data_IF_637900941598
#
_entry.id   IF_637900941598
#
_cell.length_a   1.000
_cell.length_b   1.000
_cell.length_c   1.000
_cell.angle_alpha   90.00
_cell.angle_beta   90.00
_cell.angle_gamma   90.00
#
_symmetry.space_group_name_H-M   'P 1'
#
loop_
_entity.id
_entity.type
_entity.pdbx_description
1 polymer ?
#
# COMPACT_ATOMS: atom_id res chain seq x y z
N UNK A 1 -29.33 9.88 27.28
CA UNK A 1 -28.88 8.60 26.68
C UNK A 1 -28.23 9.23 24.87
N UNK A 2 -27.08 8.80 24.96
CA UNK A 2 -26.37 8.70 23.44
C UNK A 2 -26.93 7.59 22.91
N UNK A 3 -27.53 7.98 21.82
CA UNK A 3 -27.61 6.90 20.55
C UNK A 3 -26.44 6.24 20.02
N UNK A 4 -25.93 5.24 20.91
CA UNK A 4 -24.47 4.69 20.46
C UNK A 4 -24.63 4.71 18.88
N UNK A 5 -23.64 5.44 18.11
CA UNK A 5 -23.36 5.51 16.46
C UNK A 5 -23.27 4.08 16.22
N UNK A 6 -24.51 3.45 15.73
CA UNK A 6 -23.94 1.73 15.15
C UNK A 6 -23.08 2.35 13.61
N UNK A 7 -21.80 1.80 14.06
CA UNK A 7 -20.66 2.00 13.76
C UNK A 7 -21.02 0.96 12.64
N UNK A 8 -21.63 1.06 11.31
CA UNK A 8 -21.22 0.22 9.89
C UNK A 8 -19.81 0.23 9.59
N UNK A 9 -19.38 -1.50 10.02
CA UNK A 9 -18.08 -1.32 10.17
C UNK A 9 -18.03 -1.57 8.65
N UNK A 10 -18.71 -1.95 7.75
CA UNK A 10 -19.02 -1.69 6.29
C UNK A 10 -18.13 -0.48 5.63
N UNK A 11 -18.30 0.55 6.66
CA UNK A 11 -18.16 1.74 5.73
C UNK A 11 -16.92 2.41 5.94
N UNK A 12 -16.10 2.40 5.02
CA UNK A 12 -14.78 3.08 5.06
C UNK A 12 -14.83 4.51 5.04
N UNK A 13 -14.24 5.85 5.35
CA UNK A 13 -13.87 6.94 5.22
C UNK A 13 -12.66 7.06 4.81
N UNK A 14 -12.36 7.93 3.61
CA UNK A 14 -11.22 9.08 3.33
C UNK A 14 -10.61 9.61 4.42
N UNK A 15 -9.65 9.81 4.66
CA UNK A 15 -9.28 11.00 5.72
C UNK A 15 -8.61 12.64 4.77
N UNK A 16 -9.96 13.38 5.41
CA UNK A 16 -10.34 14.27 5.13
C UNK A 16 -9.89 15.93 5.40
N UNK A 17 -9.00 15.51 6.42
CA UNK A 17 -8.55 16.21 6.97
C UNK A 17 -6.81 16.25 6.86
N UNK A 18 -6.28 17.27 5.86
CA UNK A 18 -4.95 17.49 5.00
C UNK A 18 -3.47 17.50 5.78
N UNK A 19 -3.87 17.65 7.71
CA UNK A 19 -2.57 17.99 8.70
C UNK A 19 -2.42 16.22 8.58
N UNK A 20 -4.23 15.44 8.94
CA UNK A 20 -3.72 14.07 9.50
C UNK A 20 -3.18 12.91 8.04
N UNK A 21 -3.58 13.40 7.38
CA UNK A 21 -3.45 13.02 5.83
C UNK A 21 -2.00 12.88 5.90
N UNK A 22 -1.28 13.93 5.91
CA UNK A 22 0.07 14.09 5.75
C UNK A 22 0.72 13.31 6.84
N UNK A 23 0.29 13.10 7.71
CA UNK A 23 0.69 12.57 9.23
C UNK A 23 0.48 11.19 9.11
N UNK A 24 -0.91 10.73 8.38
CA UNK A 24 -0.48 9.39 7.55
C UNK A 24 0.29 8.75 6.79
N UNK A 25 0.53 9.80 5.96
CA UNK A 25 1.30 9.65 4.57
C UNK A 25 2.51 8.90 5.63
N UNK A 26 3.17 9.93 6.02
CA UNK A 26 4.69 10.00 6.24
C UNK A 26 5.31 8.95 7.53
N UNK A 27 3.81 8.37 8.32
CA UNK A 27 3.78 7.93 9.52
C UNK A 27 5.32 6.47 9.28
N UNK A 28 5.25 5.68 8.38
CA UNK A 28 6.31 4.83 8.09
C UNK A 28 7.17 5.27 7.64
N UNK A 29 7.54 6.52 6.78
CA UNK A 29 8.87 6.91 7.06
C UNK A 29 9.66 7.71 8.40
N UNK A 30 8.60 8.54 8.72
CA UNK A 30 9.48 9.25 10.02
C UNK A 30 9.44 8.28 11.43
N UNK A 31 8.29 7.90 11.29
CA UNK A 31 7.61 7.79 13.29
C UNK A 31 8.09 6.62 13.15
N UNK A 32 7.76 5.68 12.83
CA UNK A 32 7.56 4.03 12.17
C UNK A 32 8.35 3.77 11.27
N UNK A 33 9.20 3.72 11.56
CA UNK A 33 10.12 3.69 9.88
C UNK A 33 9.60 2.02 9.03
N UNK A 34 9.58 2.29 8.18
CA UNK A 34 9.08 0.77 7.48
C UNK A 34 8.28 1.04 6.21
N UNK A 35 9.99 0.89 5.15
CA UNK A 35 9.64 1.32 3.84
C UNK A 35 8.50 0.15 2.88
N UNK A 36 8.26 -1.13 3.10
CA UNK A 36 7.71 -1.62 2.60
C UNK A 36 5.67 -1.11 3.07
N UNK A 37 5.94 -0.58 3.97
CA UNK A 37 4.21 -0.08 4.36
C UNK A 37 4.37 1.32 3.83
N UNK A 38 5.05 2.14 3.72
CA UNK A 38 5.51 3.39 3.28
C UNK A 38 4.88 3.24 1.52
N UNK A 39 5.66 2.36 1.03
CA UNK A 39 5.59 2.15 -0.21
C UNK A 39 4.08 1.88 -0.38
N UNK A 40 3.41 1.13 -0.14
CA UNK A 40 2.07 0.34 -0.32
C UNK A 40 0.88 1.34 -0.14
N UNK A 41 1.02 2.34 1.46
CA UNK A 41 0.40 3.52 1.40
C UNK A 41 0.63 4.54 0.45
N UNK A 42 1.51 4.82 -0.25
CA UNK A 42 1.83 5.97 -1.33
C UNK A 42 1.36 5.50 -2.50
N UNK A 43 1.63 4.36 -2.92
CA UNK A 43 1.25 3.58 -4.23
C UNK A 43 -0.22 3.64 -4.06
N UNK A 44 -1.23 3.28 -2.82
CA UNK A 44 -2.52 3.62 -3.01
C UNK A 44 -2.95 4.82 -2.91
N UNK A 45 -2.40 5.89 -2.23
CA UNK A 45 -2.98 7.06 -2.71
C UNK A 45 -2.43 7.79 -3.41
N UNK A 46 -1.64 7.46 -4.67
CA UNK A 46 -1.40 7.80 -5.69
C UNK A 46 -1.88 7.17 -7.18
N UNK A 47 -2.67 6.30 -6.95
CA UNK A 47 -3.07 5.35 -8.23
C UNK A 47 -4.31 5.36 -7.87
N UNK A 48 -5.10 5.00 -6.94
CA UNK A 48 -6.64 5.06 -7.07
C UNK A 48 -6.67 3.41 -7.21
N UNK A 49 -5.55 2.51 -7.16
CA UNK A 49 -5.63 0.79 -7.39
C UNK A 49 -6.31 0.44 -5.84
N UNK A 50 -7.20 -0.77 -6.08
CA UNK A 50 -7.50 -1.57 -4.70
C UNK A 50 -6.53 -2.47 -4.19
N UNK A 51 -6.60 -2.56 -3.21
CA UNK A 51 -5.65 -3.31 -2.18
C UNK A 51 -5.10 -4.09 -2.91
N UNK A 52 -5.88 -4.95 -3.82
CA UNK A 52 -5.63 -6.75 -3.80
C UNK A 52 -4.94 -6.19 -4.83
N UNK A 53 -4.89 -5.12 -5.92
CA UNK A 53 -4.50 -5.54 -6.85
C UNK A 53 -2.71 -4.76 -6.64
N UNK A 54 -2.82 -3.88 -5.33
CA UNK A 54 -1.22 -3.32 -5.29
C UNK A 54 -0.45 -4.94 -4.33
N UNK A 55 -1.11 -5.25 -3.84
CA UNK A 55 -0.28 -6.59 -3.18
C UNK A 55 -0.40 -7.79 -4.48
N UNK A 56 -1.01 -7.76 -5.46
CA UNK A 56 -0.69 -9.06 -6.14
C UNK A 56 0.40 -8.29 -7.39
N UNK A 57 1.29 -6.78 -7.38
CA UNK A 57 1.88 -6.46 -8.13
C UNK A 57 3.01 -7.36 -8.20
N UNK A 58 4.19 -7.59 -9.11
CA UNK A 58 5.19 -8.14 -9.07
C UNK A 58 6.28 -7.30 -9.46
N UNK A 59 7.16 -7.38 -8.91
CA UNK A 59 8.53 -6.89 -9.12
C UNK A 59 8.59 -6.40 -10.59
N UNK A 60 8.63 -7.18 -11.63
CA UNK A 60 8.84 -7.57 -13.15
C UNK A 60 7.59 -6.15 -13.71
N UNK A 61 6.21 -6.40 -12.93
CA UNK A 61 5.74 -5.01 -13.66
C UNK A 61 6.00 -3.55 -13.38
N UNK A 62 6.71 -3.55 -11.78
CA UNK A 62 6.79 -1.96 -11.37
C UNK A 62 8.38 -1.73 -11.78
N UNK A 63 9.61 -2.79 -11.54
CA UNK A 63 11.37 -2.26 -12.15
C UNK A 63 11.19 -3.33 -13.60
N UNK A 64 11.96 -1.74 -14.07
CA UNK A 64 12.90 -2.83 -15.39
C UNK A 64 14.21 -2.58 -15.02
N UNK A 65 14.90 -3.89 -15.11
CA UNK A 65 16.58 -3.57 -14.38
C UNK A 65 16.57 -3.07 -13.19
N UNK A 66 17.24 -2.10 -13.06
CA UNK A 66 17.26 -1.56 -11.84
C UNK A 66 16.44 -0.22 -11.67
N UNK A 67 15.53 0.17 -12.54
CA UNK A 67 14.53 1.69 -13.02
C UNK A 67 13.25 1.61 -12.42
N UNK A 68 13.18 2.25 -11.84
CA UNK A 68 11.19 2.25 -11.80
C UNK A 68 10.48 2.28 -13.48
N UNK A 69 9.72 1.82 -13.70
CA UNK A 69 8.95 1.88 -15.26
C UNK A 69 8.11 2.99 -15.06
N UNK A 70 8.04 4.36 -15.95
CA UNK A 70 7.04 4.97 -16.13
C UNK A 70 5.72 4.76 -16.16
N UNK A 71 5.28 3.75 -16.45
CA UNK A 71 3.74 2.97 -16.32
C UNK A 71 3.80 1.75 -15.66
N UNK A 72 2.60 1.18 -15.02
CA UNK A 72 2.56 0.04 -14.89
C UNK A 72 1.33 -0.01 -15.30
N UNK A 73 1.06 -1.87 -15.84
CA UNK A 73 -0.06 -2.18 -16.20
C UNK A 73 -0.98 -2.80 -15.29
N UNK A 74 -2.36 -2.67 -14.94
CA UNK A 74 -2.54 -3.42 -14.19
C UNK A 74 -3.77 -4.31 -14.51
N UNK A 75 -4.09 -5.52 -14.27
CA UNK A 75 -5.67 -5.76 -14.71
C UNK A 75 -6.26 -5.62 -13.59
N UNK A 76 -7.44 -5.30 -13.39
CA UNK A 76 -8.28 -5.34 -11.99
C UNK A 76 -8.84 -6.78 -11.66
N UNK A 77 -8.64 -7.32 -10.57
CA UNK A 77 -8.97 -8.75 -10.26
C UNK A 77 -10.26 -8.48 -10.45
N UNK A 78 -11.15 -7.74 -10.19
CA UNK A 78 -12.31 -7.68 -9.56
C UNK A 78 -13.69 -7.77 -10.70
N UNK A 79 -12.75 -7.31 -11.97
CA UNK A 79 -13.49 -6.58 -13.32
C UNK A 79 -12.95 -7.23 -14.61
N UNK A 80 -11.41 -7.25 -13.87
CA UNK A 80 -10.76 -8.00 -15.45
C UNK A 80 -10.57 -6.66 -16.40
N UNK A 81 -10.52 -5.51 -15.88
CA UNK A 81 -10.31 -4.19 -16.94
C UNK A 81 -9.09 -4.02 -16.69
N UNK A 82 -7.87 -3.75 -17.89
CA UNK A 82 -6.78 -3.28 -17.90
C UNK A 82 -6.39 -1.60 -17.46
N UNK A 83 -5.98 -1.30 -16.76
CA UNK A 83 -5.79 -0.11 -16.62
C UNK A 83 -4.08 0.20 -16.48
N UNK A 84 -4.22 1.42 -17.14
CA UNK A 84 -2.22 1.76 -17.56
C UNK A 84 -2.10 3.15 -16.74
N UNK A 85 -1.41 3.03 -15.74
CA UNK A 85 -1.41 4.08 -15.08
C UNK A 85 0.32 4.74 -15.08
N UNK A 86 0.52 6.26 -15.09
CA UNK A 86 1.64 6.68 -15.23
C UNK A 86 1.95 6.71 -13.57
N UNK A 87 3.06 6.52 -13.46
CA UNK A 87 3.89 6.99 -11.96
C UNK A 87 4.49 8.37 -11.63
N UNK A 88 3.55 8.76 -10.62
CA UNK A 88 4.60 10.04 -10.36
C UNK A 88 5.42 9.96 -9.61
N UNK A 89 6.66 11.39 -9.63
CA UNK A 89 8.09 11.37 -8.75
C UNK A 89 7.97 10.49 -7.26
N UNK A 90 6.39 11.39 -6.42
CA UNK A 90 7.22 10.44 -5.49
C UNK A 90 6.57 9.08 -5.17
N UNK A 91 5.81 8.00 -6.32
CA UNK A 91 5.91 6.78 -6.15
C UNK A 91 7.02 6.41 -6.88
N UNK A 92 7.53 7.12 -7.85
CA UNK A 92 8.95 6.68 -8.15
C UNK A 92 10.40 6.41 -6.85
N UNK A 93 9.86 8.00 -6.32
CA UNK A 93 11.36 7.46 -5.45
C UNK A 93 11.05 6.62 -4.41
N UNK A 94 9.71 6.64 -3.93
CA UNK A 94 9.59 5.63 -2.25
C UNK A 94 9.84 4.55 -3.18
N UNK A 95 9.32 3.46 -4.26
CA UNK A 95 9.30 2.41 -5.20
C UNK A 95 10.76 2.31 -5.20
N UNK A 96 11.47 3.29 -5.66
CA UNK A 96 13.14 3.06 -5.82
C UNK A 96 13.61 2.99 -4.15
N UNK A 97 13.71 3.40 -3.56
CA UNK A 97 13.90 3.12 -2.20
C UNK A 97 13.58 2.12 -1.43
N UNK A 98 12.73 1.54 -1.52
CA UNK A 98 11.89 0.41 -1.33
C UNK A 98 12.51 -1.11 -2.01
N UNK A 99 13.13 -0.86 -3.73
CA UNK A 99 13.93 -1.47 -3.96
C UNK A 99 14.97 -2.43 -3.49
N UNK A 100 15.81 -1.18 -3.16
CA UNK A 100 17.35 -1.15 -2.29
C UNK A 100 17.38 -1.95 -0.97
N UNK A 101 15.99 -1.92 0.01
CA UNK A 101 15.83 -3.09 1.04
C UNK A 101 15.11 -4.66 0.46
N UNK A 102 14.78 -4.03 -0.81
CA UNK A 102 13.73 -5.44 -0.78
C UNK A 102 14.40 -6.48 -1.27
N UNK A 103 15.45 -6.15 -2.02
CA UNK A 103 16.28 -6.99 -3.17
C UNK A 103 17.45 -7.76 -1.51
N UNK A 104 17.83 -7.06 -0.48
CA UNK A 104 18.47 -8.21 0.56
C UNK A 104 17.84 -8.73 1.12
N UNK A 105 16.00 -8.93 1.35
CA UNK A 105 15.16 -10.03 1.58
C UNK A 105 15.34 -11.07 1.30
N UNK A 106 15.42 -11.94 2.12
CA UNK A 106 15.70 -13.50 1.93
C UNK A 106 14.32 -13.46 0.89
N UNK A 107 13.07 -13.29 1.17
CA UNK A 107 11.51 -13.26 0.26
C UNK A 107 12.31 -13.01 -1.04
N UNK A 108 12.84 -12.27 -1.38
CA UNK A 108 13.15 -11.83 -2.71
C UNK A 108 14.55 -12.76 -3.68
N UNK A 109 15.50 -12.85 -2.60
CA UNK A 109 16.71 -13.94 -2.76
C UNK A 109 15.95 -15.13 -3.05
N UNK A 110 14.87 -16.30 -2.10
CA UNK A 110 14.24 -16.81 -2.69
C UNK A 110 13.15 -17.14 -4.05
N UNK A 111 13.54 -16.43 -4.29
CA UNK A 111 12.53 -16.17 -5.72
C UNK A 111 10.85 -15.99 -5.26
N UNK A 112 10.94 -15.56 -4.66
CA UNK A 112 8.82 -14.64 -4.22
C UNK A 112 8.87 -13.62 -5.16
N UNK A 113 8.14 -14.12 -6.32
CA UNK A 113 7.94 -12.83 -7.45
C UNK A 113 6.96 -11.60 -7.30
N UNK A 114 6.77 -11.36 -5.80
CA UNK A 114 6.00 -10.15 -5.58
C UNK A 114 6.58 -9.02 -5.19
N UNK A 115 6.01 -7.82 -5.50
CA UNK A 115 6.31 -6.72 -4.79
C UNK A 115 6.67 -6.77 -3.51
N UNK A 116 5.51 -6.91 -2.91
CA UNK A 116 5.11 -6.73 -1.12
C UNK A 116 5.19 -8.59 -1.18
N UNK A 117 5.68 -9.11 -0.98
CA UNK A 117 6.04 -10.91 -0.66
C UNK A 117 5.82 -11.10 0.65
N UNK A 118 4.86 -11.40 0.99
CA UNK A 118 4.68 -12.61 2.15
C UNK A 118 6.46 -13.08 3.04
N UNK A 119 6.01 -12.56 4.09
CA UNK A 119 7.07 -13.11 5.64
C UNK A 119 6.81 -14.62 5.67
N UNK A 120 5.53 -14.97 5.78
CA UNK A 120 5.16 -16.51 6.05
C UNK A 120 4.70 -17.59 5.35
N UNK A 121 4.45 -17.20 4.27
CA UNK A 121 4.21 -17.73 2.83
C UNK A 121 5.06 -18.03 1.33
N UNK A 122 5.68 -19.00 1.16
CA UNK A 122 6.47 -19.11 0.29
C UNK A 122 6.23 -18.50 -1.42
N UNK A 123 6.51 -17.37 -2.19
CA UNK A 123 5.57 -17.53 -3.61
C UNK A 123 4.21 -17.09 -3.48
N UNK A 124 3.60 -15.75 -2.42
CA UNK A 124 2.84 -15.62 -1.87
C UNK A 124 2.90 -14.07 -1.51
N UNK A 125 1.97 -13.20 -2.00
CA UNK A 125 2.28 -11.76 -1.56
C UNK A 125 1.81 -11.74 0.07
N UNK A 126 2.38 -10.34 0.30
CA UNK A 126 1.70 -10.22 1.36
C UNK A 126 -0.04 -9.79 2.02
N UNK A 127 -0.39 -10.87 2.73
CA UNK A 127 -2.20 -10.87 2.96
C UNK A 127 -2.57 -9.55 3.25
N UNK A 128 -4.02 -9.06 2.48
CA UNK A 128 -5.01 -8.09 2.65
C UNK A 128 -5.27 -7.61 4.61
N UNK A 129 -5.32 -9.19 5.20
CA UNK A 129 -5.45 -8.77 6.56
C UNK A 129 -4.13 -7.95 7.05
N UNK A 130 -2.69 -8.42 6.81
CA UNK A 130 -1.91 -7.91 7.22
C UNK A 130 -1.93 -5.87 6.63
N UNK A 131 -1.86 -6.02 5.72
CA UNK A 131 -2.55 -4.86 5.01
C UNK A 131 -3.17 -4.31 6.12
N UNK A 132 -3.89 -4.39 5.98
CA UNK A 132 -5.19 -3.92 6.60
C UNK A 132 -5.09 -3.46 8.27
N UNK A 133 -4.19 -4.52 9.03
CA UNK A 133 -3.63 -4.21 9.92
C UNK A 133 -2.69 -2.91 10.09
N UNK A 134 -1.58 -2.87 9.18
CA UNK A 134 -0.37 -2.19 8.85
C UNK A 134 -1.18 -0.48 8.71
N UNK A 135 -2.52 -0.24 7.80
CA UNK A 135 -3.09 0.77 7.97
C UNK A 135 -4.10 1.67 9.06
N UNK A 136 -4.48 0.31 9.71
CA UNK A 136 -5.09 0.98 10.69
C UNK A 136 -4.48 1.65 11.81
N UNK A 137 -3.53 0.94 11.91
CA UNK A 137 -2.30 0.85 12.60
C UNK A 137 -1.78 2.17 12.77
N UNK A 138 -1.96 2.21 11.27
CA UNK A 138 -1.02 4.23 10.93
C UNK A 138 -2.11 5.22 11.55
N UNK A 139 -3.12 4.95 10.69
CA UNK A 139 -4.38 6.07 11.03
C UNK A 139 -4.84 5.92 12.83
N UNK A 140 -4.85 4.94 13.53
CA UNK A 140 -5.01 5.12 14.99
C UNK A 140 -3.56 6.14 15.92
N UNK A 141 -2.45 5.73 14.91
CA UNK A 141 -1.15 6.05 15.69
C UNK A 141 -1.24 7.64 15.56
N UNK A 142 -1.56 8.32 14.48
CA UNK A 142 -1.39 9.59 14.15
C UNK A 142 -3.33 9.97 14.49
N UNK A 143 -3.98 9.93 15.40
CA UNK A 143 -5.30 10.16 15.67
C UNK A 143 -6.35 10.41 14.74
N UNK A 144 -6.49 9.66 13.83
CA UNK A 144 -7.31 10.11 12.64
C UNK A 144 -8.70 9.15 13.37
N UNK A 145 -9.37 10.03 13.20
CA UNK A 145 -11.32 9.64 14.25
C UNK A 145 -12.14 8.62 13.12
N UNK A 146 -11.55 8.65 12.13
CA UNK A 146 -12.41 8.45 10.56
C UNK A 146 -12.27 6.77 10.51
N UNK A 147 -13.12 5.84 10.30
CA UNK A 147 -12.78 4.22 10.33
C UNK A 147 -11.76 4.72 9.10
N UNK A 148 -10.57 4.02 9.04
CA UNK A 148 -9.96 4.13 7.57
C UNK A 148 -9.01 2.69 7.68
N UNK A 149 -9.42 2.15 6.56
CA UNK A 149 -9.30 0.61 5.97
C UNK A 149 -8.60 0.82 4.56
N UNK A 150 -8.22 -0.58 4.20
CA UNK A 150 -7.32 -0.56 2.52
C UNK A 150 -9.08 0.33 1.44
N UNK A 151 -9.51 0.74 1.80
CA UNK A 151 -10.48 1.57 0.70
C UNK A 151 -10.35 3.16 0.53
N UNK A 152 -9.25 3.38 1.91
CA UNK A 152 -9.45 5.04 2.35
C UNK A 152 -8.43 4.99 1.46
N UNK A 153 -7.11 4.79 0.89
CA UNK A 153 -6.53 4.84 0.08
C UNK A 153 -6.79 5.43 -1.32
N UNK A 154 -8.06 5.00 -1.68
CA UNK A 154 -8.49 5.43 -2.97
C UNK A 154 -8.98 6.80 -2.87
#
# INVERSE_FOLDING_TARGET
MKKGRNFDMSTTQPIRNKKNLEKFKNYYYTTAPNLRNCCIITVGLNTALRINDILHLKYEDVFQDTKVREHITVRERKTGKENRILLNKEVKRILAEYRNELIHTEMYQSGNPYLFPSPRKKDAPLSRFQAYRMISAAAQAVGVEEHVSCHSLR
#
